data_IF_141693332512
#
_entry.id   IF_141693332512
#
_cell.length_a   1.000
_cell.length_b   1.000
_cell.length_c   1.000
_cell.angle_alpha   90.00
_cell.angle_beta   90.00
_cell.angle_gamma   90.00
#
_symmetry.space_group_name_H-M   'P 1'
#
loop_
_entity.id
_entity.type
_entity.pdbx_description
1 polymer ?
#
# COMPACT_ATOMS: atom_id res chain seq x y z
N UNK A 1 0.09 17.42 7.74
CA UNK A 1 0.06 16.98 9.43
C UNK A 1 1.55 16.67 9.98
N UNK A 2 1.61 16.77 10.92
CA UNK A 2 2.93 16.60 12.04
C UNK A 2 2.95 14.93 12.46
N UNK A 3 3.93 14.30 12.19
CA UNK A 3 4.22 13.10 12.68
C UNK A 3 4.48 12.97 13.91
N UNK A 4 4.89 11.84 14.90
CA UNK A 4 5.82 11.91 15.80
C UNK A 4 7.07 12.41 16.19
N UNK A 5 8.08 12.63 15.20
CA UNK A 5 9.04 12.46 15.07
C UNK A 5 9.31 14.23 14.28
N UNK A 6 8.22 15.10 14.10
CA UNK A 6 8.12 16.32 13.77
C UNK A 6 8.07 16.60 12.73
N UNK A 7 8.49 15.85 11.75
CA UNK A 7 8.34 15.61 10.02
C UNK A 7 7.22 16.19 9.36
N UNK A 8 6.51 16.62 8.94
CA UNK A 8 5.62 17.03 7.89
C UNK A 8 5.05 16.04 6.70
N UNK A 9 3.97 15.39 7.05
CA UNK A 9 3.20 14.68 5.33
C UNK A 9 2.11 15.49 4.76
N UNK A 10 1.70 15.22 3.99
CA UNK A 10 0.24 16.14 3.30
C UNK A 10 -0.44 15.07 2.96
N UNK A 11 -1.72 15.33 3.55
CA UNK A 11 -2.84 14.14 3.38
C UNK A 11 -3.89 15.44 3.10
N UNK A 12 -5.27 14.52 2.16
CA UNK A 12 -6.27 15.30 2.16
C UNK A 12 -7.58 14.00 3.06
N UNK A 13 -8.49 14.84 3.35
CA UNK A 13 -9.49 14.33 3.49
C UNK A 13 -11.00 14.88 3.05
N UNK A 14 -11.46 13.90 2.46
CA UNK A 14 -13.13 14.08 1.76
C UNK A 14 -14.08 13.06 2.43
N UNK A 15 -14.98 14.40 3.00
CA UNK A 15 -15.59 14.05 4.38
C UNK A 15 -17.18 13.98 3.77
N UNK A 16 -18.30 12.85 3.75
CA UNK A 16 -19.05 13.05 3.72
C UNK A 16 -20.03 14.24 3.50
N UNK A 17 -21.06 14.14 3.18
CA UNK A 17 -22.34 15.16 3.55
C UNK A 17 -23.19 15.03 5.05
N UNK A 18 -23.19 13.60 5.09
CA UNK A 18 -23.76 12.78 6.45
C UNK A 18 -23.10 12.33 7.32
N UNK A 19 -24.09 11.73 8.14
CA UNK A 19 -23.33 11.14 9.05
C UNK A 19 -22.14 10.58 8.72
N UNK A 20 -21.34 10.39 9.15
CA UNK A 20 -20.01 9.40 8.98
C UNK A 20 -20.06 7.63 9.48
N UNK A 21 -20.21 6.91 8.57
CA UNK A 21 -20.31 5.51 8.74
C UNK A 21 -19.43 4.44 9.11
N UNK A 22 -18.13 5.01 8.46
CA UNK A 22 -16.51 4.65 9.14
C UNK A 22 -15.42 5.88 8.62
N UNK A 23 -14.49 5.59 9.00
CA UNK A 23 -13.02 5.95 8.62
C UNK A 23 -12.46 5.50 7.91
N UNK A 24 -12.35 5.63 6.45
CA UNK A 24 -11.30 4.82 5.71
C UNK A 24 -10.11 5.71 5.16
N UNK A 25 -8.77 4.79 5.66
CA UNK A 25 -7.80 5.35 5.07
C UNK A 25 -6.97 4.55 3.96
N UNK A 26 -6.75 5.09 2.75
CA UNK A 26 -6.16 4.56 1.52
C UNK A 26 -4.93 4.84 1.71
N UNK A 27 -3.97 3.78 1.38
CA UNK A 27 -2.45 3.45 2.12
C UNK A 27 -1.75 3.31 0.46
N UNK A 28 -0.94 3.89 0.23
CA UNK A 28 -0.56 4.38 -1.34
C UNK A 28 0.13 2.73 -1.67
N UNK A 29 -0.13 2.65 -2.98
CA UNK A 29 1.24 1.63 -3.64
C UNK A 29 2.86 2.48 -3.70
N UNK A 30 3.83 1.97 -3.45
CA UNK A 30 5.25 2.32 -3.79
C UNK A 30 5.15 3.24 -4.71
N UNK A 31 5.41 4.55 -4.22
CA UNK A 31 6.22 5.76 -5.37
C UNK A 31 4.50 5.97 -6.03
N UNK A 32 3.52 5.73 -5.74
CA UNK A 32 2.47 6.07 -6.31
C UNK A 32 2.16 7.65 -5.25
N UNK A 33 1.55 8.86 -6.25
CA UNK A 33 0.79 9.67 -5.35
C UNK A 33 -0.51 9.64 -4.99
N UNK A 34 -0.69 10.63 -3.69
CA UNK A 34 -2.41 10.38 -3.75
C UNK A 34 -3.40 10.68 -4.42
N UNK A 35 -2.52 11.97 -5.50
CA UNK A 35 -3.69 12.05 -6.15
C UNK A 35 -4.04 10.97 -7.28
N UNK A 36 -3.16 9.70 -7.52
CA UNK A 36 -4.15 8.89 -7.93
C UNK A 36 -5.15 8.33 -7.20
N UNK A 37 -5.21 8.44 -6.76
CA UNK A 37 -6.35 7.83 -5.49
C UNK A 37 -7.41 8.87 -5.11
N UNK A 38 -7.66 10.28 -5.33
CA UNK A 38 -8.04 10.92 -5.21
C UNK A 38 -9.91 11.19 -5.83
N UNK A 39 -10.21 10.47 -6.95
CA UNK A 39 -11.47 9.87 -7.48
C UNK A 39 -12.46 8.75 -6.24
N UNK A 40 -11.27 7.88 -6.35
CA UNK A 40 -11.49 6.82 -5.42
C UNK A 40 -12.19 6.89 -4.10
N UNK A 41 -11.46 8.52 -3.60
CA UNK A 41 -11.50 8.57 -2.12
C UNK A 41 -12.68 9.30 -1.97
N UNK A 42 -12.73 10.30 -3.16
CA UNK A 42 -14.56 11.40 -3.40
C UNK A 42 -15.83 10.45 -3.12
N UNK A 43 -15.16 9.02 -4.23
CA UNK A 43 -16.34 7.78 -4.26
C UNK A 43 -17.01 7.46 -2.77
N UNK A 44 -15.75 7.16 -2.28
CA UNK A 44 -15.72 6.85 -0.81
C UNK A 44 -16.77 7.88 0.36
N UNK A 45 -16.45 9.38 0.24
CA UNK A 45 -16.96 10.18 0.86
C UNK A 45 -18.45 10.12 0.48
N UNK A 46 -19.14 9.49 -0.76
CA UNK A 46 -20.34 9.64 -1.18
C UNK A 46 -21.23 8.72 -0.82
N UNK A 47 -20.26 7.93 -0.47
CA UNK A 47 -21.32 6.23 -0.51
C UNK A 47 -20.88 6.55 1.39
N UNK A 48 -20.82 7.61 2.38
CA UNK A 48 -20.98 7.96 3.89
C UNK A 48 -19.85 7.49 4.24
N UNK A 49 -18.45 7.55 3.87
CA UNK A 49 -17.15 7.01 4.56
C UNK A 49 -16.54 8.45 5.09
N UNK A 50 -15.99 8.63 5.81
CA UNK A 50 -14.60 10.11 6.08
C UNK A 50 -13.52 9.61 5.57
N UNK A 51 -12.79 9.39 3.76
CA UNK A 51 -11.89 9.12 3.28
C UNK A 51 -10.66 9.75 3.19
N UNK A 52 -9.52 9.20 3.69
CA UNK A 52 -8.02 10.08 3.43
C UNK A 52 -7.27 9.54 2.83
N UNK A 53 -6.66 10.26 1.64
CA UNK A 53 -5.24 9.66 1.40
C UNK A 53 -4.26 10.95 1.49
N UNK A 54 -2.39 9.96 1.23
CA UNK A 54 -1.37 11.01 1.93
C UNK A 54 -0.21 10.50 0.71
N UNK A 55 0.80 11.22 1.16
CA UNK A 55 1.82 11.13 0.67
C UNK A 55 2.67 10.91 1.71
N UNK A 56 3.33 9.89 1.88
CA UNK A 56 4.44 9.47 2.37
C UNK A 56 5.63 10.22 2.33
N UNK A 57 6.31 10.37 3.41
CA UNK A 57 7.49 11.29 3.59
C UNK A 57 8.40 10.98 2.51
N UNK A 58 9.04 12.14 1.73
CA UNK A 58 9.96 12.38 0.48
C UNK A 58 9.02 11.56 -0.50
N UNK A 59 7.92 11.62 -0.65
CA UNK A 59 7.28 11.86 -1.92
C UNK A 59 6.00 12.18 -1.92
N UNK A 60 5.46 12.43 -3.17
CA UNK A 60 4.66 13.45 -4.20
C UNK A 60 4.57 14.83 -3.17
N UNK A 61 3.56 15.31 -2.92
CA UNK A 61 3.26 16.55 -1.74
C UNK A 61 3.87 16.81 -0.62
N UNK A 62 4.82 15.60 -0.24
CA UNK A 62 5.56 15.16 1.16
C UNK A 62 6.72 15.65 0.90
N UNK A 63 7.75 15.64 -0.10
CA UNK A 63 8.49 15.84 -0.87
C UNK A 63 9.06 17.52 -0.58
N UNK A 64 9.70 17.63 0.72
CA UNK A 64 9.91 19.44 0.92
C UNK A 64 11.57 19.79 -0.15
N UNK A 65 11.88 18.84 0.14
CA UNK A 65 13.20 19.23 -0.28
C UNK A 65 13.73 18.06 -1.20
N UNK A 66 15.26 18.27 -1.56
CA UNK A 66 16.00 17.06 -2.03
C UNK A 66 16.13 15.40 -1.48
N UNK A 67 15.87 14.39 -2.64
CA UNK A 67 15.83 13.34 -1.93
C UNK A 67 17.24 12.94 -1.67
N UNK A 68 18.41 13.72 -1.89
CA UNK A 68 19.84 13.46 -1.38
C UNK A 68 19.96 13.75 -0.52
N UNK A 69 20.50 12.38 0.41
CA UNK A 69 20.56 12.75 1.86
C UNK A 69 19.49 12.53 2.81
N UNK A 70 18.26 12.82 2.09
CA UNK A 70 17.08 12.39 3.08
C UNK A 70 17.16 10.72 3.23
N UNK A 71 17.21 10.85 4.86
CA UNK A 71 17.04 9.34 5.55
C UNK A 71 15.33 9.37 5.39
N UNK A 72 15.13 8.30 5.27
CA UNK A 72 13.53 7.53 5.23
C UNK A 72 14.01 6.30 4.98
N UNK A 73 12.92 5.19 5.75
CA UNK A 73 12.78 3.56 4.80
C UNK A 73 11.48 3.51 4.77
N UNK A 74 10.82 1.94 4.46
CA UNK A 74 9.72 1.65 4.79
C UNK A 74 9.19 1.69 5.45
N UNK A 75 9.74 1.03 6.78
CA UNK A 75 9.37 1.15 8.35
C UNK A 75 8.72 2.16 8.92
N UNK A 76 9.71 3.55 8.80
CA UNK A 76 9.44 4.71 9.11
C UNK A 76 8.14 5.06 8.38
N UNK A 77 7.59 4.98 7.04
CA UNK A 77 6.44 5.21 6.69
C UNK A 77 5.17 4.88 7.33
N UNK A 78 5.53 3.33 7.34
CA UNK A 78 4.62 2.47 8.40
C UNK A 78 4.12 3.09 9.67
N UNK A 79 5.86 3.21 10.64
CA UNK A 79 5.94 3.74 12.04
C UNK A 79 5.18 5.22 12.26
N UNK A 80 5.41 6.04 11.71
CA UNK A 80 5.72 7.42 11.55
C UNK A 80 4.96 8.42 10.76
N UNK A 81 4.35 7.56 9.42
CA UNK A 81 3.51 8.48 8.59
C UNK A 81 2.29 7.93 8.84
N UNK A 82 2.13 6.58 8.56
CA UNK A 82 0.80 5.77 8.48
C UNK A 82 0.03 5.85 10.33
N UNK A 83 1.11 5.86 10.70
CA UNK A 83 0.26 5.80 12.49
C UNK A 83 -0.18 7.30 12.10
N UNK A 84 0.32 8.69 12.29
CA UNK A 84 -0.01 9.56 12.40
C UNK A 84 -1.17 9.82 11.53
N UNK A 85 -1.75 8.97 10.40
CA UNK A 85 -2.91 9.15 9.80
C UNK A 85 -3.76 8.30 10.77
N UNK A 86 -3.44 7.15 11.23
CA UNK A 86 -4.34 6.20 11.96
C UNK A 86 -5.11 6.95 13.07
N UNK A 87 -4.25 7.71 13.86
CA UNK A 87 -4.47 8.17 14.90
C UNK A 87 -5.77 9.66 14.50
N UNK A 88 -5.01 10.41 12.94
CA UNK A 88 -5.65 11.57 12.82
C UNK A 88 -7.39 11.31 12.55
N UNK A 89 -7.14 10.15 11.36
CA UNK A 89 -8.52 9.52 11.38
C UNK A 89 -9.45 9.02 12.51
N UNK A 90 -9.01 8.10 13.25
CA UNK A 90 -9.69 7.91 14.89
C UNK A 90 -10.00 8.75 15.46
N UNK A 91 -9.43 9.94 15.46
CA UNK A 91 -9.99 11.44 15.98
C UNK A 91 -11.11 12.32 15.36
N UNK A 92 -10.73 12.19 14.19
CA UNK A 92 -12.13 12.75 13.34
C UNK A 92 -13.31 11.84 13.23
N UNK A 93 -13.12 10.56 13.46
CA UNK A 93 -14.34 9.48 13.07
C UNK A 93 -14.60 9.30 14.67
N UNK A 94 -14.67 9.74 16.08
CA UNK A 94 -14.74 9.07 17.42
C UNK A 94 -15.83 8.72 16.52
N UNK A 95 -15.62 6.74 17.46
CA UNK A 95 -17.12 6.20 17.76
C UNK A 95 -17.08 5.25 16.81
N UNK A 96 -16.57 5.07 15.30
CA UNK A 96 -17.09 4.53 14.57
C UNK A 96 -15.32 3.44 13.62
N UNK A 97 -15.61 3.02 12.93
CA UNK A 97 -14.77 1.76 12.91
C UNK A 97 -13.77 2.35 11.94
N UNK A 98 -12.69 2.37 11.76
CA UNK A 98 -11.59 2.90 10.64
C UNK A 98 -10.58 1.48 9.93
N UNK A 99 -11.13 1.41 8.55
CA UNK A 99 -11.06 0.25 8.12
C UNK A 99 -9.44 0.91 7.43
N UNK A 100 -8.84 0.01 6.51
CA UNK A 100 -7.64 0.32 6.03
C UNK A 100 -7.42 -0.45 4.61
N UNK A 101 -7.94 0.30 3.57
CA UNK A 101 -7.49 -0.39 2.14
C UNK A 101 -6.37 -0.02 1.49
N UNK A 102 -5.37 -1.10 1.74
CA UNK A 102 -3.76 -0.56 1.23
C UNK A 102 -3.36 -0.85 -0.33
N UNK A 103 -3.26 -0.48 -1.25
CA UNK A 103 -2.42 -0.74 -2.10
C UNK A 103 -1.21 -1.18 -2.31
N UNK A 104 -1.07 -2.57 -2.98
CA UNK A 104 0.37 -3.09 -3.35
C UNK A 104 1.27 -3.09 -1.55
N UNK A 105 2.11 -2.40 -1.57
CA UNK A 105 2.83 -1.81 -0.63
C UNK A 105 2.11 -1.74 0.56
N UNK A 106 0.91 -0.84 0.12
CA UNK A 106 0.32 -0.57 1.49
C UNK A 106 -0.54 -1.23 2.01
N UNK A 107 -0.63 -2.15 1.35
CA UNK A 107 -1.35 -3.40 1.88
C UNK A 107 -0.38 -4.68 2.60
N UNK A 108 1.07 -4.50 2.28
CA UNK A 108 1.98 -5.11 3.43
C UNK A 108 2.14 -4.48 4.37
N UNK A 109 2.27 -3.50 4.77
CA UNK A 109 2.89 -2.32 5.92
C UNK A 109 2.09 -2.74 7.03
N UNK A 110 0.90 -2.73 7.17
CA UNK A 110 -0.26 -2.44 8.31
C UNK A 110 0.72 -3.12 9.61
N UNK A 111 1.38 -4.31 9.89
CA UNK A 111 1.77 -4.78 10.69
C UNK A 111 2.68 -3.96 11.57
N UNK A 112 3.72 -2.59 10.56
CA UNK A 112 4.32 -2.31 11.08
C UNK A 112 4.05 -1.01 12.02
N UNK A 113 2.89 -0.33 11.92
CA UNK A 113 2.04 0.73 12.55
C UNK A 113 1.69 0.14 13.78
N UNK A 114 2.28 1.08 15.15
CA UNK A 114 2.55 1.25 15.91
C UNK A 114 0.77 0.50 16.98
N UNK A 115 -0.20 2.01 16.38
CA UNK A 115 -1.51 1.84 16.63
C UNK A 115 -2.46 0.84 15.75
N UNK A 116 -1.82 -0.33 15.13
CA UNK A 116 -2.49 -1.03 13.83
C UNK A 116 -3.85 -1.65 14.60
N UNK A 117 -3.90 -1.60 15.79
CA UNK A 117 -4.92 -2.60 16.98
C UNK A 117 -6.44 -1.28 16.33
N UNK A 118 -6.06 -0.36 16.25
CA UNK A 118 -7.45 0.93 16.17
C UNK A 118 -8.04 0.49 14.55
N UNK A 119 -7.21 -0.66 13.61
CA UNK A 119 -7.77 -1.02 12.38
C UNK A 119 -8.96 -1.87 12.83
N UNK A 120 -10.07 -2.10 12.62
CA UNK A 120 -11.24 -2.60 12.14
C UNK A 120 -11.49 -3.75 11.14
N UNK A 121 -11.05 -3.58 9.80
CA UNK A 121 -11.01 -4.54 8.90
C UNK A 121 -9.28 -3.68 8.28
N UNK A 122 -9.13 -4.61 7.02
CA UNK A 122 -8.19 -4.19 6.34
C UNK A 122 -8.27 -4.99 4.76
N UNK A 123 -8.25 -4.02 4.07
CA UNK A 123 -9.01 -4.05 3.00
C UNK A 123 -6.93 -4.13 1.90
N UNK A 124 -6.88 -5.36 1.11
CA UNK A 124 -5.68 -5.22 0.36
C UNK A 124 -6.03 -5.33 -1.27
N UNK A 125 -5.38 -4.52 -2.32
CA UNK A 125 -5.68 -4.41 -3.58
C UNK A 125 -3.93 -4.65 -4.24
N UNK A 126 -4.35 -5.83 -5.16
CA UNK A 126 -2.90 -5.59 -5.52
C UNK A 126 -1.76 -6.17 -4.91
N UNK A 127 -2.04 -6.63 -3.71
CA UNK A 127 -1.26 -7.24 -2.47
C UNK A 127 -0.20 -8.65 -2.86
N UNK A 128 1.28 -8.42 -2.45
CA UNK A 128 1.84 -9.75 -2.48
C UNK A 128 2.92 -9.21 -2.13
N UNK A 129 4.23 -10.93 -1.87
CA UNK A 129 5.30 -10.48 -1.04
C UNK A 129 5.78 -9.92 -2.95
N UNK A 130 6.78 -8.90 -2.35
CA UNK A 130 7.64 -8.41 -3.59
C UNK A 130 8.66 -9.30 -3.63
N UNK A 131 8.90 -10.41 -3.42
CA UNK A 131 10.03 -11.72 -3.61
C UNK A 131 9.73 -12.07 -5.36
N UNK A 132 11.18 -11.15 -5.85
CA UNK A 132 11.02 -11.19 -6.90
C UNK A 132 11.01 -12.59 -8.66
N UNK A 133 11.06 -13.62 -7.32
CA UNK A 133 11.07 -14.97 -8.12
C UNK A 133 9.42 -15.79 -8.31
N UNK A 134 8.47 -15.31 -7.08
CA UNK A 134 7.50 -15.15 -7.19
C UNK A 134 6.35 -14.32 -8.34
N UNK A 135 7.29 -13.30 -9.20
CA UNK A 135 6.63 -12.29 -9.33
C UNK A 135 6.27 -12.70 -11.07
N UNK A 136 4.84 -12.20 -11.51
CA UNK A 136 4.29 -12.43 -13.06
C UNK A 136 5.65 -12.65 -14.40
N UNK A 137 5.37 -13.62 -14.58
CA UNK A 137 6.20 -14.19 -15.72
C UNK A 137 7.27 -12.88 -16.67
N UNK A 138 6.15 -12.31 -17.11
CA UNK A 138 7.33 -11.19 -17.94
C UNK A 138 8.01 -10.44 -16.99
N UNK A 139 7.51 -10.02 -15.70
CA UNK A 139 8.25 -9.10 -14.65
C UNK A 139 9.51 -10.22 -14.34
N UNK A 140 9.98 -11.47 -14.05
CA UNK A 140 10.29 -12.42 -13.68
C UNK A 140 11.57 -12.45 -14.26
N UNK A 141 11.60 -12.33 -14.89
CA UNK A 141 12.36 -12.46 -16.48
C UNK A 141 13.14 -10.93 -16.18
N UNK A 142 12.99 -9.94 -16.18
CA UNK A 142 14.17 -8.79 -16.22
C UNK A 142 14.01 -8.13 -14.78
N UNK A 143 13.28 -8.52 -13.74
CA UNK A 143 13.14 -7.00 -12.39
C UNK A 143 14.72 -7.84 -11.85
N UNK A 144 15.25 -8.88 -11.94
CA UNK A 144 16.69 -8.91 -10.94
C UNK A 144 17.25 -8.06 -11.83
N UNK A 145 17.38 -7.72 -13.05
CA UNK A 145 18.00 -5.90 -13.47
C UNK A 145 18.12 -5.22 -12.50
N UNK A 146 16.71 -4.40 -12.41
CA UNK A 146 16.71 -3.68 -11.47
C UNK A 146 17.00 -4.08 -10.17
N UNK A 147 17.14 -5.87 -9.48
CA UNK A 147 17.61 -5.38 -8.03
C UNK A 147 19.19 -5.58 -7.79
N UNK A 148 20.06 -6.23 -8.98
CA UNK A 148 21.06 -6.43 -8.86
C UNK A 148 22.01 -4.94 -9.55
N UNK A 149 21.56 -4.50 -10.78
CA UNK A 149 22.10 -3.19 -11.14
C UNK A 149 21.66 -2.09 -11.24
N UNK A 150 20.26 -1.43 -11.56
CA UNK A 150 20.52 -0.36 -11.71
C UNK A 150 20.11 0.35 -10.03
N UNK A 151 19.35 -0.54 -9.24
CA UNK A 151 19.03 0.02 -7.81
C UNK A 151 19.98 0.53 -7.10
N UNK A 152 21.45 -0.56 -6.98
CA UNK A 152 22.55 -0.15 -6.52
C UNK A 152 23.30 0.80 -6.88
N UNK A 153 23.57 1.05 -8.60
CA UNK A 153 24.32 2.06 -9.50
C UNK A 153 23.77 3.04 -8.89
N UNK A 154 22.01 3.11 -9.22
CA UNK A 154 21.29 4.70 -8.86
C UNK A 154 21.66 4.90 -7.61
N UNK A 155 21.30 4.78 -6.52
CA UNK A 155 21.64 5.09 -4.72
C UNK A 155 23.48 5.15 -4.64
N UNK A 156 23.75 4.79 -5.90
CA UNK A 156 25.66 5.32 -5.54
C UNK A 156 25.69 6.51 -6.15
N UNK A 157 25.24 6.98 -7.22
CA UNK A 157 25.23 7.76 -8.17
C UNK A 157 24.25 9.01 -7.96
N UNK A 158 23.39 8.58 -7.43
CA UNK A 158 22.38 9.77 -7.60
C UNK A 158 22.02 10.02 -5.52
N UNK A 159 22.24 9.11 -5.09
CA UNK A 159 21.77 9.17 -3.45
C UNK A 159 20.49 8.81 -3.68
N UNK A 160 19.24 8.47 -4.53
CA UNK A 160 17.95 8.08 -4.30
C UNK A 160 17.95 7.29 -5.61
N UNK A 161 17.04 6.93 -5.48
CA UNK A 161 16.29 6.28 -6.38
C UNK A 161 15.43 7.47 -7.68
N UNK A 162 16.03 7.90 -8.76
CA UNK A 162 15.60 8.61 -9.40
C UNK A 162 14.40 7.84 -10.55
N UNK A 163 13.63 7.06 -9.94
CA UNK A 163 12.47 6.04 -10.61
C UNK A 163 11.42 6.90 -11.51
N UNK A 164 11.02 8.32 -11.78
CA UNK A 164 10.80 9.11 -12.33
C UNK A 164 11.41 9.33 -13.75
N UNK A 165 13.01 9.36 -13.69
CA UNK A 165 13.50 9.45 -14.67
C UNK A 165 13.43 8.09 -15.26
N UNK A 166 13.60 7.00 -14.65
CA UNK A 166 13.69 5.43 -15.29
C UNK A 166 12.51 5.07 -15.73
N UNK A 167 11.27 6.06 -15.31
CA UNK A 167 10.10 5.62 -16.00
C UNK A 167 9.55 4.21 -15.57
N UNK A 168 9.89 3.77 -14.00
CA UNK A 168 9.49 2.95 -13.30
C UNK A 168 8.38 2.94 -12.10
N UNK A 169 9.16 3.84 -11.10
CA UNK A 169 8.06 4.35 -10.36
C UNK A 169 8.26 5.52 -9.74
N UNK A 170 7.56 6.30 -8.98
CA UNK A 170 8.02 7.65 -8.53
C UNK A 170 9.83 7.56 -7.91
N UNK A 171 10.34 9.10 -7.61
CA UNK A 171 11.42 8.84 -7.11
C UNK A 171 11.27 8.41 -5.49
N UNK A 172 12.62 7.86 -5.26
CA UNK A 172 12.30 7.02 -3.70
C UNK A 172 13.72 7.63 -3.14
N UNK A 173 12.95 7.59 -1.62
CA UNK A 173 14.36 8.09 -0.99
C UNK A 173 15.54 6.57 -0.76
N UNK A 174 16.59 6.90 -0.68
CA UNK A 174 17.49 5.86 -0.81
C UNK A 174 17.53 4.65 0.05
N UNK A 175 17.09 5.05 1.61
CA UNK A 175 16.73 4.20 3.05
C UNK A 175 15.27 2.81 1.90
N UNK A 176 14.80 3.71 1.52
CA UNK A 176 12.78 2.86 0.81
C UNK A 176 13.77 2.10 0.16
N UNK A 177 14.44 2.68 -1.17
CA UNK A 177 14.87 1.43 -2.30
C UNK A 177 15.74 0.64 -1.58
N UNK A 178 16.58 0.73 -0.66
CA UNK A 178 17.49 -0.01 -0.39
C UNK A 178 16.82 -1.69 0.16
N UNK A 179 15.85 -1.30 1.50
CA UNK A 179 14.91 -1.56 1.99
C UNK A 179 14.68 -2.49 1.48
N UNK A 180 13.66 -1.90 0.26
CA UNK A 180 12.65 -2.78 -0.63
C UNK A 180 13.43 -3.79 -1.59
N UNK A 181 14.11 -3.46 -1.81
CA UNK A 181 15.60 -3.92 -2.53
C UNK A 181 16.00 -5.40 -1.55
N UNK A 182 16.06 -4.85 -0.41
CA UNK A 182 16.23 -6.21 0.70
C UNK A 182 15.58 -7.08 0.98
N UNK A 183 13.55 -7.05 0.90
CA UNK A 183 12.54 -7.54 1.25
C UNK A 183 12.12 -8.35 -0.40
N UNK A 184 12.53 -7.55 -1.24
CA UNK A 184 12.43 -7.88 -2.52
C UNK A 184 13.40 -9.65 -2.72
N UNK A 185 14.57 -9.41 -2.42
CA UNK A 185 15.43 -10.42 -2.86
C UNK A 185 15.67 -11.58 -1.92
N UNK A 186 14.68 -11.72 -0.98
CA UNK A 186 14.36 -12.41 0.69
C UNK A 186 13.46 -13.67 -0.08
N UNK A 187 13.55 -14.78 0.06
CA UNK A 187 12.19 -15.23 -0.07
C UNK A 187 11.15 -15.05 0.69
N UNK A 188 10.89 -14.86 2.26
CA UNK A 188 10.35 -14.84 2.93
C UNK A 188 9.55 -12.94 2.73
N UNK A 189 10.26 -12.48 1.79
CA UNK A 189 10.19 -11.22 1.88
C UNK A 189 10.62 -10.20 2.83
N UNK A 190 9.43 -9.67 3.55
CA UNK A 190 9.72 -8.61 5.17
C UNK A 190 10.21 -9.44 5.92
N UNK A 191 9.36 -10.41 6.10
CA UNK A 191 9.46 -11.12 7.36
C UNK A 191 11.05 -11.86 7.22
N UNK A 192 11.12 -12.61 6.35
CA UNK A 192 12.43 -12.99 6.17
C UNK A 192 13.68 -12.00 6.43
N UNK A 193 13.83 -11.03 5.63
CA UNK A 193 14.54 -9.61 5.85
C UNK A 193 14.59 -9.07 6.85
N UNK A 194 13.78 -9.06 7.57
CA UNK A 194 14.22 -8.10 9.43
C UNK A 194 13.89 -9.13 10.05
N UNK A 195 13.63 -10.56 10.14
CA UNK A 195 13.92 -11.56 11.27
C UNK A 195 12.31 -11.89 11.94
N UNK A 196 12.50 -12.61 12.87
CA UNK A 196 11.09 -13.01 14.09
C UNK A 196 10.62 -12.34 14.50
N UNK A 197 11.00 -11.33 14.65
CA UNK A 197 10.35 -9.71 15.06
C UNK A 197 9.11 -9.58 14.40
N UNK A 198 9.53 -9.31 13.33
CA UNK A 198 8.57 -8.81 11.71
C UNK A 198 7.47 -9.91 11.68
N UNK A 199 8.21 -11.20 12.30
CA UNK A 199 6.91 -12.29 11.55
C UNK A 199 6.13 -12.13 12.63
N UNK A 200 6.47 -12.06 14.35
CA UNK A 200 5.61 -11.33 15.07
C UNK A 200 4.66 -10.55 15.19
N UNK A 201 5.20 -9.47 14.53
CA UNK A 201 4.31 -7.99 13.92
C UNK A 201 2.88 -8.70 12.93
N UNK A 202 3.59 -9.07 11.55
CA UNK A 202 2.59 -10.38 10.95
C UNK A 202 1.58 -10.99 11.80
N UNK A 203 1.97 -11.64 12.61
CA UNK A 203 0.80 -12.80 13.35
C UNK A 203 0.33 -11.55 14.46
N UNK A 204 0.61 -10.58 15.15
CA UNK A 204 -0.31 -10.28 15.87
C UNK A 204 -1.17 -9.32 15.45
N UNK A 205 -1.61 -9.36 13.73
CA UNK A 205 -2.98 -8.46 13.57
C UNK A 205 -3.98 -9.57 13.56
N UNK A 206 -5.04 -9.62 14.07
CA UNK A 206 -6.21 -10.11 14.19
C UNK A 206 -7.41 -9.56 13.26
N UNK A 207 -7.31 -8.39 12.91
CA UNK A 207 -8.65 -7.54 12.17
C UNK A 207 -8.35 -8.26 11.01
N UNK A 208 -9.59 -9.03 10.55
CA UNK A 208 -9.96 -8.97 8.88
C UNK A 208 -9.77 -8.69 8.05
N UNK A 209 -9.16 -9.49 7.15
CA UNK A 209 -8.62 -8.92 5.85
C UNK A 209 -9.53 -9.64 4.85
N UNK A 210 -9.56 -8.51 3.51
CA UNK A 210 -9.90 -8.51 2.70
C UNK A 210 -9.15 -8.43 1.65
N UNK A 211 -8.61 -9.82 0.61
CA UNK A 211 -7.78 -9.42 -0.29
C UNK A 211 -8.56 -9.76 -1.77
N UNK A 212 -7.89 -8.30 -2.49
CA UNK A 212 -8.90 -8.00 -4.11
C UNK A 212 -7.32 -8.01 -4.95
N UNK A 213 -7.07 -9.30 -5.73
CA UNK A 213 -5.92 -9.65 -6.26
C UNK A 213 -6.95 -9.57 -8.06
N UNK A 214 -5.92 -9.65 -8.76
CA UNK A 214 -6.31 -9.68 -10.58
C UNK A 214 -5.63 -10.94 -11.15
N UNK A 215 -5.88 -11.96 -12.19
CA UNK A 215 -5.18 -12.53 -12.75
C UNK A 215 -4.53 -12.22 -13.91
N UNK A 216 -4.45 -10.88 -14.15
CA UNK A 216 -3.78 -10.06 -15.41
C UNK A 216 -2.90 -8.66 -14.50
N UNK A 217 -2.51 -8.85 -13.38
CA UNK A 217 -1.82 -8.40 -12.43
C UNK A 217 -0.06 -8.64 -13.35
N UNK A 218 0.66 -7.20 -13.63
CA UNK A 218 1.80 -7.58 -14.00
C UNK A 218 2.89 -7.92 -13.20
N UNK A 219 2.78 -7.28 -11.89
CA UNK A 219 3.54 -7.79 -11.03
C UNK A 219 3.33 -8.57 -10.12
N UNK A 220 1.98 -8.46 -9.41
CA UNK A 220 1.93 -9.85 -8.14
C UNK A 220 1.40 -11.42 -8.86
N UNK A 221 1.76 -11.99 -8.78
CA UNK A 221 1.58 -13.45 -9.31
C UNK A 221 0.08 -13.62 -7.81
N UNK A 222 -0.47 -14.91 -8.48
CA UNK A 222 -0.95 -15.45 -6.97
C UNK A 222 -0.14 -15.78 -6.15
N UNK A 223 0.65 -16.69 -6.54
CA UNK A 223 1.87 -17.12 -5.18
C UNK A 223 2.39 -15.84 -4.36
N UNK A 224 2.63 -14.97 -5.06
CA UNK A 224 2.75 -13.69 -4.34
C UNK A 224 1.72 -12.93 -3.22
N UNK A 225 0.87 -12.83 -3.83
CA UNK A 225 -0.17 -12.95 -2.98
C UNK A 225 -0.41 -13.85 -1.70
N UNK A 226 -0.35 -15.24 -1.97
CA UNK A 226 -0.32 -16.18 -0.62
C UNK A 226 0.63 -15.90 -0.13
N UNK A 227 1.70 -15.63 -0.32
CA UNK A 227 2.78 -15.36 0.45
C UNK A 227 2.95 -14.38 1.25
N UNK A 228 2.63 -13.44 0.66
CA UNK A 228 2.07 -12.35 1.89
C UNK A 228 1.14 -12.70 3.13
N UNK A 229 0.51 -12.70 2.37
CA UNK A 229 -0.98 -12.87 3.41
C UNK A 229 -0.73 -14.43 4.14
N UNK A 230 0.15 -15.17 4.01
CA UNK A 230 0.33 -16.59 4.79
C UNK A 230 0.71 -16.19 6.25
N UNK A 231 1.62 -14.68 6.16
CA UNK A 231 1.78 -14.59 7.63
C UNK A 231 0.89 -13.89 8.76
N UNK A 232 -0.25 -13.21 8.16
CA UNK A 232 -1.29 -13.08 9.32
C UNK A 232 -2.06 -13.99 9.48
N UNK A 233 -1.11 -15.35 10.12
CA UNK A 233 -2.23 -16.07 10.87
C UNK A 233 -3.13 -16.11 11.70
N UNK A 234 -2.73 -15.29 12.79
CA UNK A 234 -3.72 -14.79 13.15
C UNK A 234 -5.91 -14.11 12.65
N UNK A 235 -5.45 -13.37 11.54
CA UNK A 235 -6.51 -12.83 10.92
C UNK A 235 -7.08 -13.53 9.57
N UNK A 236 -8.71 -13.65 10.17
CA UNK A 236 -9.52 -14.08 9.06
C UNK A 236 -9.14 -13.59 7.62
N UNK A 237 -9.56 -14.63 7.31
CA UNK A 237 -8.98 -14.01 5.25
C UNK A 237 -9.81 -14.47 4.45
N UNK A 238 -10.64 -13.05 3.71
CA UNK A 238 -10.72 -13.81 2.34
C UNK A 238 -10.59 -13.11 1.54
N UNK A 239 -10.20 -14.52 0.60
CA UNK A 239 -8.69 -13.82 -0.73
C UNK A 239 -9.81 -14.26 -2.41
N UNK A 240 -10.05 -12.93 -2.32
CA UNK A 240 -10.67 -12.80 -3.67
C UNK A 240 -9.88 -12.33 -5.01
N UNK A 241 -9.50 -13.30 -6.14
CA UNK A 241 -8.76 -13.52 -7.13
C UNK A 241 -9.96 -13.28 -8.62
N UNK A 242 -10.08 -11.81 -9.31
CA UNK A 242 -10.70 -11.27 -10.01
C UNK A 242 -10.02 -11.42 -11.03
N UNK A 243 -10.73 -12.03 -12.55
CA UNK A 243 -10.21 -11.94 -13.94
C UNK A 243 -11.35 -10.92 -14.46
N UNK A 244 -10.28 -10.03 -15.36
CA UNK A 244 -10.88 -8.94 -16.06
C UNK A 244 -12.36 -9.73 -16.68
N UNK A 245 -12.13 -10.69 -17.26
CA UNK A 245 -13.60 -11.02 -17.61
C UNK A 245 -14.72 -11.31 -17.24
N UNK A 246 -14.35 -11.56 -15.65
CA UNK A 246 -15.63 -11.65 -14.31
C UNK A 246 -16.30 -9.99 -14.32
N UNK A 247 -15.92 -9.35 -14.65
CA UNK A 247 -16.51 -8.22 -14.71
C UNK A 247 -16.74 -7.10 -16.30
N UNK A 248 -16.13 -7.95 -17.35
CA UNK A 248 -16.80 -7.76 -18.66
C UNK A 248 -15.20 -6.56 -19.12
N UNK A 249 -14.56 -6.46 -18.53
CA UNK A 249 -13.22 -5.41 -18.86
C UNK A 249 -12.03 -6.55 -19.85
N UNK A 250 -11.52 -5.31 -20.84
CA UNK A 250 -10.33 -6.21 -21.04
C UNK A 250 -9.15 -6.16 -20.54
N UNK A 251 -9.04 -5.60 -19.34
CA UNK A 251 -7.06 -5.36 -18.85
C UNK A 251 -8.07 -4.97 -17.54
N UNK A 252 -7.43 -5.03 -16.39
CA UNK A 252 -7.51 -4.46 -14.87
C UNK A 252 -6.50 -3.92 -15.08
N UNK A 253 -5.25 -4.96 -14.28
CA UNK A 253 -3.74 -5.37 -14.30
C UNK A 253 -3.54 -4.29 -12.58
N UNK A 254 -2.59 -4.21 -12.28
CA UNK A 254 -1.68 -3.84 -10.77
C UNK A 254 -2.82 -2.42 -10.60
N UNK A 255 -2.68 -1.65 -11.16
CA UNK A 255 -2.94 0.08 -11.15
C UNK A 255 -4.53 0.05 -11.42
N UNK A 256 -5.34 -0.57 -12.59
CA UNK A 256 -6.71 -0.48 -12.50
C UNK A 256 -7.76 -0.01 -11.76
N UNK A 257 -7.85 -0.86 -10.87
CA UNK A 257 -9.08 -0.63 -9.58
C UNK A 257 -9.09 0.23 -9.15
N UNK A 258 -8.62 1.30 -8.95
CA UNK A 258 -8.84 3.16 -8.48
C UNK A 258 -8.87 3.92 -9.62
N UNK A 259 -8.61 3.29 -10.35
CA UNK A 259 -9.85 4.00 -11.65
C UNK A 259 -10.97 4.41 -11.86
N UNK A 260 -11.46 5.33 -12.23
CA UNK A 260 -13.03 5.42 -11.94
C UNK A 260 -13.90 4.37 -12.69
N UNK A 261 -13.15 4.17 -14.16
CA UNK A 261 -13.93 3.15 -15.34
C UNK A 261 -14.36 1.96 -14.56
N UNK A 262 -13.47 1.58 -13.19
CA UNK A 262 -14.42 0.55 -12.29
C UNK A 262 -15.28 0.53 -10.95
N UNK A 263 -15.36 2.05 -10.84
CA UNK A 263 -16.66 2.17 -10.16
C UNK A 263 -17.43 0.84 -9.85
N UNK A 264 -18.34 0.89 -10.83
CA UNK A 264 -19.48 -0.10 -10.87
C UNK A 264 -18.99 -1.09 -10.58
N UNK A 265 -18.42 -2.16 -11.73
CA UNK A 265 -17.78 -3.30 -11.65
C UNK A 265 -16.52 -3.72 -10.61
N UNK A 266 -16.32 -2.86 -9.84
CA UNK A 266 -14.75 -3.34 -8.60
C UNK A 266 -15.30 -2.71 -7.57
N UNK A 267 -16.02 -1.25 -7.49
CA UNK A 267 -15.71 -0.70 -6.48
C UNK A 267 -17.26 -1.14 -5.95
N UNK A 268 -18.22 -0.99 -6.16
CA UNK A 268 -19.71 -0.83 -5.95
C UNK A 268 -19.73 -2.93 -5.73
N UNK A 269 -19.67 -3.65 -6.58
CA UNK A 269 -19.64 -5.06 -6.80
C UNK A 269 -18.91 -5.81 -5.88
N UNK A 270 -17.51 -5.12 -5.57
CA UNK A 270 -16.34 -6.18 -4.74
C UNK A 270 -16.01 -5.41 -3.54
N UNK A 271 -16.25 -4.59 -3.25
CA UNK A 271 -14.98 -3.46 -2.17
C UNK A 271 -16.48 -2.97 -1.02
N UNK A 272 -17.38 -2.46 -1.82
CA UNK A 272 -18.47 -1.91 -0.71
C UNK A 272 -19.18 -2.99 -0.20
N UNK A 273 -19.66 -3.74 -0.44
CA UNK A 273 -20.43 -4.95 0.37
C UNK A 273 -19.56 -5.56 1.76
N UNK A 274 -17.54 -5.15 1.21
CA UNK A 274 -16.43 -5.21 2.61
C UNK A 274 -16.67 -4.71 3.08
N UNK A 275 -17.36 -3.33 3.14
CA UNK A 275 -16.95 -1.84 3.90
C UNK A 275 -18.30 -2.32 4.97
N UNK A 276 -18.92 -2.75 4.85
CA UNK A 276 -20.46 -2.87 6.00
C UNK A 276 -20.21 -3.59 6.89
#
# INVERSE_FOLDING_TARGET
MVTADGSVIVARFFAPRGPIKAAVLIVPAMGASQNYYAPFAAWLADQGFLAATFDYRGTGLSLRSSLRGFDADIVDWARLDCAAMVESLSARARDKPLYWIGHSLGGQILPFVPNRERVAKMVTVATGSGYWRENSAPLRLIVWWLWYVVAPLSLRLFGYFPGKRLRKVGDLPRGVMAQWRRWCLNPEYAVGAEGDRVRTLYASVDAPIVSLSFTDDEYMSARNTDSIHGFYVNAPRKMKRIAPQDIGAARIGHFGFFRPAFEASLWRSHLLPELS
#
